data_IF_127997433629
#
_entry.id   IF_127997433629
#
_cell.length_a   1.000
_cell.length_b   1.000
_cell.length_c   1.000
_cell.angle_alpha   90.00
_cell.angle_beta   90.00
_cell.angle_gamma   90.00
#
_symmetry.space_group_name_H-M   'P 1'
#
loop_
_entity.id
_entity.type
_entity.pdbx_description
1 polymer ?
#
# COMPACT_ATOMS: atom_id res chain seq x y z
N UNK A 1 6.29 20.35 -11.89
CA UNK A 1 7.23 19.69 -11.44
C UNK A 1 8.41 19.54 -12.85
N UNK A 2 9.81 20.68 -12.67
CA UNK A 2 10.12 20.77 -14.02
C UNK A 2 11.20 19.01 -14.42
N UNK A 3 11.51 18.43 -12.87
CA UNK A 3 12.18 17.14 -12.94
C UNK A 3 11.25 16.00 -13.69
N UNK A 4 10.14 16.42 -12.86
CA UNK A 4 8.68 15.25 -13.74
C UNK A 4 8.54 15.55 -14.81
N UNK A 5 8.69 16.55 -15.27
CA UNK A 5 7.97 16.99 -16.66
C UNK A 5 10.01 16.36 -17.60
N UNK A 6 10.78 16.34 -16.96
CA UNK A 6 12.17 15.75 -17.66
C UNK A 6 12.08 14.20 -17.57
N UNK A 7 10.95 13.76 -17.08
CA UNK A 7 10.94 12.58 -17.16
C UNK A 7 11.05 11.27 -15.94
N UNK A 8 11.51 11.98 -14.99
CA UNK A 8 12.16 11.12 -13.66
C UNK A 8 11.55 10.13 -13.62
N UNK A 9 10.02 10.37 -13.56
CA UNK A 9 9.41 8.93 -13.15
C UNK A 9 9.76 7.67 -13.62
N UNK A 10 9.69 8.11 -15.16
CA UNK A 10 10.07 7.14 -15.98
C UNK A 10 11.12 6.13 -15.93
N UNK A 11 12.54 7.04 -15.65
CA UNK A 11 13.58 6.60 -15.48
C UNK A 11 13.48 6.05 -13.92
N UNK A 12 13.08 6.27 -12.92
CA UNK A 12 12.90 5.81 -11.57
C UNK A 12 12.45 4.46 -12.14
N UNK A 13 11.43 4.05 -12.78
CA UNK A 13 10.68 3.07 -12.87
C UNK A 13 11.74 1.99 -14.03
N UNK A 14 12.27 2.58 -15.15
CA UNK A 14 12.93 2.37 -15.99
C UNK A 14 14.19 1.41 -14.72
N UNK A 15 14.44 1.96 -14.20
CA UNK A 15 15.74 1.58 -12.61
C UNK A 15 15.16 0.08 -11.67
N UNK A 16 14.34 0.64 -11.39
CA UNK A 16 13.18 -0.31 -10.85
C UNK A 16 13.27 -1.67 -11.43
N UNK A 17 12.94 -1.94 -12.75
CA UNK A 17 12.84 -2.98 -13.72
C UNK A 17 14.20 -3.32 -14.24
N UNK A 18 15.35 -2.89 -14.13
CA UNK A 18 16.51 -3.31 -14.78
C UNK A 18 16.99 -3.69 -13.64
N UNK A 19 17.35 -3.10 -12.72
CA UNK A 19 17.94 -3.74 -11.51
C UNK A 19 16.88 -4.24 -9.94
N UNK A 20 16.32 -5.05 -10.33
CA UNK A 20 15.13 -5.40 -9.61
C UNK A 20 15.38 -6.19 -8.52
N UNK A 21 16.56 -6.66 -8.42
CA UNK A 21 17.36 -7.60 -7.20
C UNK A 21 18.48 -6.83 -6.67
N UNK A 22 18.53 -5.75 -6.79
CA UNK A 22 19.51 -4.80 -6.22
C UNK A 22 18.69 -4.02 -5.52
N UNK A 23 18.89 -4.71 -3.64
CA UNK A 23 18.26 -3.97 -2.91
C UNK A 23 17.82 -2.14 -2.68
N UNK A 24 19.09 -1.87 -3.02
CA UNK A 24 19.98 -0.16 -3.33
C UNK A 24 18.92 0.66 -4.13
N UNK A 25 18.82 0.38 -4.93
CA UNK A 25 18.03 0.48 -6.28
C UNK A 25 16.61 0.52 -5.65
N UNK A 26 15.88 -0.17 -5.35
CA UNK A 26 14.99 -0.53 -5.00
C UNK A 26 14.36 0.45 -3.78
N UNK A 27 14.89 0.44 -2.82
CA UNK A 27 14.87 1.30 -1.92
C UNK A 27 14.97 2.62 -1.92
N UNK A 28 15.99 3.49 -2.73
CA UNK A 28 16.43 4.53 -2.79
C UNK A 28 15.38 4.80 -4.04
N UNK A 29 14.87 4.10 -4.58
CA UNK A 29 13.62 4.15 -5.75
C UNK A 29 12.26 4.66 -5.05
N UNK A 30 12.13 3.83 -4.29
CA UNK A 30 10.88 3.90 -3.34
C UNK A 30 11.09 5.04 -2.36
N UNK A 31 11.68 5.51 -2.01
CA UNK A 31 11.87 6.97 -1.18
C UNK A 31 11.71 8.01 -2.71
N UNK A 32 12.27 8.33 -3.18
CA UNK A 32 12.26 8.88 -4.51
C UNK A 32 10.84 9.26 -5.00
N UNK A 33 10.07 8.29 -5.33
CA UNK A 33 8.51 8.01 -5.64
C UNK A 33 7.96 8.55 -4.78
N UNK A 34 8.40 8.20 -3.15
CA UNK A 34 7.64 9.21 -2.50
C UNK A 34 7.65 10.30 -1.84
N UNK A 35 8.52 11.28 -2.31
CA UNK A 35 9.33 12.67 -1.88
C UNK A 35 8.40 13.08 -3.07
N UNK A 36 8.76 12.84 -4.75
CA UNK A 36 7.93 13.29 -6.28
C UNK A 36 6.70 13.21 -5.76
N UNK A 37 5.77 11.81 -5.28
CA UNK A 37 4.55 12.17 -5.79
C UNK A 37 3.79 12.25 -4.99
N UNK A 38 3.97 12.55 -3.01
CA UNK A 38 3.08 12.52 -2.27
C UNK A 38 2.24 13.98 -2.12
N UNK A 39 0.82 13.87 -2.22
CA UNK A 39 0.36 15.30 -2.50
C UNK A 39 0.03 15.58 -3.60
N UNK A 40 0.77 14.69 -4.81
CA UNK A 40 0.57 15.44 -6.22
C UNK A 40 0.27 14.30 -7.40
N UNK A 41 -1.05 14.44 -7.63
CA UNK A 41 -2.12 13.96 -7.68
C UNK A 41 -1.25 13.36 -9.48
N UNK A 42 -1.05 14.52 -10.14
CA UNK A 42 -0.46 14.41 -11.29
C UNK A 42 0.69 13.40 -11.54
N UNK A 43 1.79 13.44 -10.66
CA UNK A 43 3.02 12.61 -10.66
C UNK A 43 2.79 11.10 -10.15
N UNK A 44 1.82 11.02 -9.44
CA UNK A 44 1.55 9.33 -8.72
C UNK A 44 0.21 9.21 -10.21
N UNK A 45 -0.37 9.89 -11.44
CA UNK A 45 -0.69 8.80 -12.53
C UNK A 45 0.30 8.47 -13.13
N UNK A 46 1.42 9.64 -13.42
CA UNK A 46 2.58 9.49 -14.44
C UNK A 46 3.38 8.54 -13.71
N UNK A 47 3.89 8.08 -12.80
CA UNK A 47 4.17 7.33 -12.00
C UNK A 47 3.18 6.10 -12.68
N UNK A 48 2.24 5.79 -12.50
CA UNK A 48 1.26 4.32 -12.63
C UNK A 48 1.53 4.10 -13.73
N UNK A 49 1.34 5.17 -15.14
CA UNK A 49 0.76 5.54 -16.99
C UNK A 49 2.54 4.54 -17.21
N UNK A 50 3.24 5.16 -16.27
CA UNK A 50 5.10 4.45 -16.58
C UNK A 50 4.97 3.08 -16.17
N UNK A 51 4.22 2.05 -15.56
CA UNK A 51 4.44 0.82 -15.19
C UNK A 51 5.22 0.64 -14.02
N UNK A 52 4.88 2.25 -13.17
CA UNK A 52 5.59 2.00 -11.77
C UNK A 52 4.64 1.00 -10.71
N UNK A 53 3.28 1.20 -10.70
CA UNK A 53 2.75 0.15 -9.93
C UNK A 53 3.36 -1.07 -10.02
N UNK A 54 3.23 -1.97 -11.32
CA UNK A 54 3.93 -3.35 -11.21
C UNK A 54 5.07 -3.42 -10.60
N UNK A 55 6.45 -2.33 -10.87
CA UNK A 55 7.71 -2.68 -10.62
C UNK A 55 7.60 -2.53 -8.68
N UNK A 56 6.38 -1.69 -7.95
CA UNK A 56 6.47 -1.60 -7.07
C UNK A 56 5.83 -2.69 -5.47
N UNK A 57 4.88 -3.60 -6.90
CA UNK A 57 4.48 -4.29 -5.91
C UNK A 57 4.85 -5.42 -6.16
N UNK A 58 6.20 -5.79 -7.14
CA UNK A 58 7.07 -6.60 -7.24
C UNK A 58 7.93 -6.72 -5.99
N UNK A 59 8.50 -5.24 -5.86
CA UNK A 59 9.11 -5.27 -4.70
C UNK A 59 8.82 -6.13 -3.29
N UNK A 60 7.10 -5.56 -3.27
CA UNK A 60 6.51 -6.50 -2.04
C UNK A 60 6.58 -7.76 -2.04
N UNK A 61 6.40 -8.46 -3.42
CA UNK A 61 6.62 -9.95 -3.40
C UNK A 61 7.62 -10.70 -3.54
N UNK A 62 8.88 -9.95 -3.83
CA UNK A 62 10.24 -10.28 -3.46
C UNK A 62 10.04 -11.47 -2.57
N UNK A 63 10.32 -12.22 -2.90
CA UNK A 63 10.73 -13.95 -1.87
C UNK A 63 12.10 -14.00 -1.63
N UNK A 64 12.95 -12.93 -2.52
CA UNK A 64 14.30 -13.63 -2.06
C UNK A 64 15.02 -12.43 -1.26
N UNK A 65 14.61 -11.54 -0.69
CA UNK A 65 14.92 -10.59 0.32
C UNK A 65 14.75 -10.60 1.51
N UNK A 66 15.49 -11.41 2.55
CA UNK A 66 15.60 -11.27 4.01
C UNK A 66 15.12 -9.80 4.36
N UNK A 67 15.45 -8.56 3.53
CA UNK A 67 15.40 -7.09 3.63
C UNK A 67 13.94 -6.82 3.35
N UNK A 68 13.54 -6.87 5.26
CA UNK A 68 11.94 -6.21 5.93
C UNK A 68 12.29 -4.49 5.44
N UNK A 69 13.58 -3.88 5.18
CA UNK A 69 13.41 -2.24 5.22
C UNK A 69 13.00 -1.55 3.62
N UNK A 70 13.26 -2.93 2.50
CA UNK A 70 12.59 -2.83 1.38
C UNK A 70 11.11 -2.77 1.21
N UNK A 71 10.80 -4.12 1.81
CA UNK A 71 9.45 -3.96 2.08
C UNK A 71 8.48 -2.88 2.79
N UNK A 72 9.64 -2.36 3.67
CA UNK A 72 8.46 -1.72 4.81
C UNK A 72 8.79 -0.13 3.52
N UNK A 73 9.89 0.25 3.16
CA UNK A 73 10.04 1.61 2.01
C UNK A 73 9.04 1.40 0.86
N UNK A 74 8.67 -0.15 0.35
CA UNK A 74 7.61 0.02 -0.63
C UNK A 74 6.40 -0.05 0.13
N UNK A 75 5.69 -0.09 1.11
CA UNK A 75 4.45 0.01 1.61
C UNK A 75 4.53 1.69 1.96
N UNK A 76 5.63 2.05 2.52
CA UNK A 76 5.55 3.52 2.55
C UNK A 76 5.13 4.43 1.48
N UNK A 77 5.85 4.11 0.64
CA UNK A 77 5.68 4.69 -1.05
C UNK A 77 4.59 4.56 -1.75
N UNK A 78 4.04 3.30 -1.45
CA UNK A 78 2.17 3.42 -1.75
C UNK A 78 1.51 4.18 -1.35
N UNK A 79 1.77 4.28 0.13
CA UNK A 79 0.57 5.30 1.05
C UNK A 79 0.93 6.59 0.45
N UNK A 80 2.34 6.99 0.18
CA UNK A 80 2.10 8.61 -0.25
C UNK A 80 1.84 8.36 -1.53
N UNK A 81 1.75 7.52 -2.78
CA UNK A 81 1.37 7.84 -3.89
C UNK A 81 0.04 7.55 -3.67
N UNK A 82 -0.78 7.05 -2.56
CA UNK A 82 -2.13 6.43 -2.17
C UNK A 82 -2.62 7.48 -1.98
N UNK A 83 -1.72 8.98 -1.53
CA UNK A 83 -2.70 9.69 -0.37
C UNK A 83 -3.22 11.08 -1.06
N UNK A 84 -4.81 11.12 -0.95
CA UNK A 84 -5.39 12.00 -1.25
C UNK A 84 -5.83 11.76 -2.63
N UNK A 85 -5.40 10.13 -3.37
CA UNK A 85 -5.10 10.04 -4.78
C UNK A 85 -6.04 9.02 -5.16
N UNK A 86 -7.08 9.03 -5.25
CA UNK A 86 -8.20 8.41 -5.38
C UNK A 86 -8.07 6.87 -7.13
N UNK A 87 -7.79 7.48 -8.10
CA UNK A 87 -7.49 7.13 -9.15
C UNK A 87 -5.98 6.19 -8.60
N UNK A 88 -5.27 6.84 -8.32
CA UNK A 88 -3.73 5.90 -7.92
C UNK A 88 -4.30 4.62 -6.76
N UNK A 89 -4.86 5.08 -5.71
CA UNK A 89 -5.47 3.92 -5.17
C UNK A 89 -6.62 2.82 -5.79
N UNK A 90 -7.56 2.89 -6.58
CA UNK A 90 -8.23 2.25 -7.35
C UNK A 90 -6.91 1.49 -7.62
N UNK A 91 -5.98 1.36 -8.61
CA UNK A 91 -5.06 0.94 -9.72
C UNK A 91 -4.41 0.30 -8.65
N UNK A 92 -3.87 0.46 -7.52
CA UNK A 92 -3.13 -0.16 -6.82
C UNK A 92 -4.43 -1.02 -5.93
N UNK A 93 -5.29 -1.23 -5.86
CA UNK A 93 -6.38 -2.12 -5.73
C UNK A 93 -6.14 -3.10 -6.33
N UNK A 94 -6.67 -3.18 -7.84
CA UNK A 94 -6.95 -3.64 -8.86
C UNK A 94 -5.78 -4.43 -9.59
N UNK A 95 -4.59 -3.99 -8.98
CA UNK A 95 -3.20 -4.52 -8.85
C UNK A 95 -2.79 -5.35 -7.88
N UNK A 96 -3.90 -5.74 -6.76
CA UNK A 96 -3.52 -7.08 -5.70
C UNK A 96 -2.53 -6.35 -4.73
N UNK A 97 -2.75 -4.92 -4.63
CA UNK A 97 -1.69 -4.10 -3.61
C UNK A 97 -2.04 -4.52 -2.46
N UNK A 98 -3.67 -4.93 -2.15
CA UNK A 98 -3.85 -5.53 -0.42
C UNK A 98 -3.35 -6.53 0.08
N UNK A 99 -3.90 -7.73 -0.96
CA UNK A 99 -3.16 -8.97 -0.80
C UNK A 99 -1.67 -8.99 -0.62
N UNK A 100 -0.60 -8.18 -1.89
CA UNK A 100 0.73 -8.08 -1.57
C UNK A 100 1.22 -7.71 -0.27
N UNK A 101 0.78 -6.55 0.39
CA UNK A 101 1.18 -6.14 1.41
C UNK A 101 0.73 -7.06 2.65
N UNK A 102 -0.41 -7.54 2.97
CA UNK A 102 -0.89 -8.79 3.87
C UNK A 102 0.31 -9.66 3.69
N UNK A 103 0.73 -10.53 2.41
CA UNK A 103 1.52 -11.30 2.31
C UNK A 103 3.02 -10.89 3.14
N UNK A 104 3.22 -9.87 2.74
CA UNK A 104 5.10 -9.20 2.55
C UNK A 104 4.50 -8.85 4.50
N UNK A 105 3.74 -8.22 5.08
CA UNK A 105 3.91 -8.42 6.85
C UNK A 105 3.20 -9.59 7.08
N UNK A 106 2.76 -10.70 6.63
CA UNK A 106 2.86 -12.10 7.15
C UNK A 106 3.94 -13.11 7.26
N UNK A 107 4.90 -12.41 6.25
CA UNK A 107 6.32 -13.04 6.00
C UNK A 107 7.60 -12.40 6.91
N UNK A 108 7.23 -11.21 7.95
CA UNK A 108 8.12 -11.01 8.69
C UNK A 108 7.28 -10.01 9.85
N UNK A 109 6.77 -10.75 11.00
CA UNK A 109 5.75 -10.01 11.90
C UNK A 109 6.58 -9.44 13.41
N UNK A 110 8.12 -9.75 13.26
CA UNK A 110 8.88 -9.05 13.82
C UNK A 110 9.51 -7.12 13.45
N UNK A 111 8.93 -7.79 12.32
CA UNK A 111 9.93 -6.16 11.58
C UNK A 111 8.50 -4.98 12.02
N UNK A 112 8.82 -4.17 13.28
CA UNK A 112 8.24 -3.04 13.34
C UNK A 112 7.84 -2.20 12.26
N UNK A 113 8.91 -1.77 11.49
CA UNK A 113 8.58 -0.90 10.51
C UNK A 113 7.81 -1.43 9.32
N UNK A 114 7.93 -2.97 8.78
CA UNK A 114 7.12 -3.23 7.94
C UNK A 114 5.72 -3.17 8.27
N UNK A 115 5.59 -3.80 9.58
CA UNK A 115 3.97 -3.63 10.14
C UNK A 115 3.39 -2.79 10.07
N UNK A 116 3.70 -1.39 10.41
CA UNK A 116 4.01 0.05 10.43
C UNK A 116 3.13 0.63 9.76
N UNK A 117 4.26 0.43 8.43
CA UNK A 117 4.25 1.18 7.42
C UNK A 117 3.01 0.19 6.43
N UNK A 118 3.17 -0.79 6.39
CA UNK A 118 1.91 -2.36 5.69
C UNK A 118 0.71 -1.95 6.30
N UNK A 119 0.24 -1.89 7.54
CA UNK A 119 -0.45 -1.52 8.00
C UNK A 119 -1.44 0.33 7.82
N UNK A 120 -0.54 0.98 7.71
CA UNK A 120 -0.58 2.37 7.28
C UNK A 120 -1.03 2.63 6.16
N UNK A 121 -0.17 1.76 5.02
CA UNK A 121 -0.63 1.21 3.34
C UNK A 121 -2.53 1.08 3.56
N UNK A 122 -2.20 -0.26 3.98
CA UNK A 122 -3.68 -0.81 3.92
C UNK A 122 -4.89 0.26 4.29
N UNK A 123 -4.74 1.36 5.27
CA UNK A 123 -5.74 1.56 5.58
C UNK A 123 -6.27 3.05 5.00
N UNK A 124 -4.77 3.46 3.99
CA UNK A 124 -4.89 4.23 3.10
C UNK A 124 -5.40 3.79 1.72
N UNK A 125 -5.88 2.54 1.63
CA UNK A 125 -6.33 1.36 0.37
C UNK A 125 -7.49 1.20 0.08
N UNK A 126 -7.74 1.31 1.95
CA UNK A 126 -9.38 0.83 2.66
C UNK A 126 -9.67 1.69 2.99
N UNK A 127 -9.83 2.70 3.02
CA UNK A 127 -10.23 4.17 3.81
C UNK A 127 -11.75 4.04 3.20
N UNK A 128 -12.20 3.47 2.23
CA UNK A 128 -13.38 3.81 1.92
C UNK A 128 -13.91 2.32 1.97
N UNK A 129 -15.74 2.14 2.61
CA UNK A 129 -16.33 0.84 2.72
C UNK A 129 -15.82 -0.41 1.91
N UNK A 130 -16.39 0.16 0.30
CA UNK A 130 -16.42 -0.65 -0.90
C UNK A 130 -14.55 -1.08 -0.99
N UNK A 131 -13.83 -0.38 -1.25
CA UNK A 131 -12.52 -0.94 -0.75
C UNK A 131 -12.23 -1.81 0.26
N UNK A 132 -12.41 -1.40 1.60
CA UNK A 132 -12.60 -2.54 2.48
C UNK A 132 -12.82 -3.61 2.78
N UNK A 133 -14.04 -3.98 1.83
CA UNK A 133 -14.72 -5.35 1.68
C UNK A 133 -13.39 -5.94 0.60
N UNK A 134 -12.67 -5.65 -0.11
CA UNK A 134 -11.84 -6.49 -0.72
C UNK A 134 -11.08 -6.63 0.12
N UNK A 135 -10.69 -6.36 1.52
CA UNK A 135 -9.48 -7.06 2.29
C UNK A 135 -10.19 -8.28 2.98
N UNK A 136 -9.08 -9.47 2.49
CA UNK A 136 -9.48 -10.47 3.44
C UNK A 136 -9.97 -10.41 5.12
N UNK A 137 -10.91 -11.49 5.61
CA UNK A 137 -11.13 -11.75 6.88
C UNK A 137 -9.95 -11.38 8.03
N UNK A 138 -8.86 -12.56 7.67
CA UNK A 138 -7.90 -12.56 8.05
C UNK A 138 -6.49 -11.38 8.18
N UNK A 139 -7.03 -10.71 6.95
CA UNK A 139 -6.50 -9.66 6.93
C UNK A 139 -6.68 -8.19 7.81
N UNK A 140 -8.22 -8.14 8.38
CA UNK A 140 -8.49 -7.07 9.19
C UNK A 140 -7.56 -7.60 10.95
N UNK A 141 -7.44 -8.63 11.35
CA UNK A 141 -6.86 -9.39 12.37
C UNK A 141 -5.16 -9.06 12.25
N UNK A 142 -4.78 -9.50 10.84
CA UNK A 142 -3.46 -9.02 10.94
C UNK A 142 -3.07 -7.14 11.17
N UNK A 143 -3.59 -6.93 10.45
CA UNK A 143 -3.45 -5.40 10.76
C UNK A 143 -4.21 -4.57 12.08
N UNK A 144 -4.67 -5.18 12.78
CA UNK A 144 -4.79 -4.90 14.39
C UNK A 144 -3.85 -5.67 15.68
N UNK A 145 -3.52 -6.65 14.75
CA UNK A 145 -2.62 -7.08 15.59
C UNK A 145 -0.91 -6.58 15.75
N UNK A 146 -0.74 -6.43 13.80
CA UNK A 146 0.06 -5.37 13.87
C UNK A 146 0.39 -3.91 14.44
N UNK A 147 -0.64 -3.04 14.86
CA UNK A 147 -0.65 -1.97 15.24
C UNK A 147 -0.97 -2.02 16.84
N UNK A 148 -1.33 -3.27 17.46
CA UNK A 148 -1.76 -3.49 18.79
C UNK A 148 -0.21 -3.53 19.64
N UNK A 149 0.21 -4.05 18.77
CA UNK A 149 2.19 -4.89 19.06
C UNK A 149 2.91 -3.40 18.99
N UNK A 150 2.92 -2.61 18.06
CA UNK A 150 3.88 -1.65 17.61
C UNK A 150 3.40 -0.09 17.80
N UNK A 151 2.36 0.08 18.38
CA UNK A 151 1.86 1.52 18.58
C UNK A 151 1.13 1.52 19.91
N UNK A 152 1.01 3.03 20.70
CA UNK A 152 0.38 3.29 21.89
C UNK A 152 -1.00 3.69 21.58
N UNK A 153 -1.52 3.86 22.99
CA UNK A 153 -2.72 3.71 23.16
C UNK A 153 -3.63 4.86 22.24
N UNK A 154 -2.81 6.11 22.03
CA UNK A 154 -3.63 6.99 20.80
C UNK A 154 -3.57 6.31 19.44
N UNK A 155 -2.57 5.69 19.20
CA UNK A 155 -3.08 4.99 17.91
C UNK A 155 -4.06 4.05 17.70
N UNK A 156 -3.87 2.72 19.01
CA UNK A 156 -4.85 1.98 18.59
C UNK A 156 -6.18 2.25 19.08
N UNK A 157 -6.80 3.33 18.99
CA UNK A 157 -8.26 4.07 19.12
C UNK A 157 -8.31 4.09 17.67
N UNK A 158 -7.02 4.77 17.21
CA UNK A 158 -7.70 4.72 15.59
C UNK A 158 -7.51 3.72 14.77
N UNK A 159 -7.09 2.49 15.20
CA UNK A 159 -7.35 1.39 14.70
C UNK A 159 -8.63 0.46 15.20
N UNK A 160 -8.91 0.72 16.50
CA UNK A 160 -10.09 0.14 16.53
C UNK A 160 -11.84 0.92 16.12
N UNK A 161 -11.33 1.86 15.74
CA UNK A 161 -11.95 3.13 14.89
C UNK A 161 -12.36 2.06 13.29
N UNK A 162 -11.05 2.10 13.29
CA UNK A 162 -10.87 1.54 11.12
C UNK A 162 -11.47 0.36 11.11
N UNK A 163 -10.94 -0.59 11.95
CA UNK A 163 -11.54 -1.82 12.29
C UNK A 163 -13.01 -2.37 12.27
N UNK A 164 -14.08 -1.31 12.98
CA UNK A 164 -14.96 -1.32 13.05
C UNK A 164 -15.87 -0.83 11.32
N UNK A 165 -15.18 0.56 11.27
CA UNK A 165 -15.41 1.19 9.61
C UNK A 165 -15.00 -0.27 8.65
N UNK A 166 -14.59 -0.98 8.57
CA UNK A 166 -13.98 -2.10 7.55
C UNK A 166 -15.37 -3.12 8.00
N UNK A 167 -16.06 -3.48 8.89
CA UNK A 167 -16.70 -4.23 9.45
C UNK A 167 -18.07 -3.92 8.92
N UNK A 168 -18.66 -3.01 9.49
CA UNK A 168 -19.20 -2.34 9.10
C UNK A 168 -20.05 -2.03 7.37
N UNK A 169 -18.87 -1.80 6.80
CA UNK A 169 -18.42 -1.59 5.29
C UNK A 169 -18.96 -2.68 4.48
N UNK A 170 -18.03 -3.75 4.94
CA UNK A 170 -18.64 -5.31 4.51
C UNK A 170 -20.15 -5.67 4.70
N UNK A 171 -20.96 -5.41 6.06
CA UNK A 171 -21.89 -5.66 6.13
C UNK A 171 -23.22 -4.80 5.13
N UNK A 172 -22.67 -3.74 4.76
CA UNK A 172 -23.73 -2.57 3.74
C UNK A 172 -23.65 -3.19 2.19
N UNK A 173 -22.19 -3.90 2.07
CA UNK A 173 -21.82 -4.32 0.93
C UNK A 173 -22.76 -5.74 1.01
N UNK A 174 -23.30 -6.21 1.30
CA UNK A 174 -23.66 -7.70 1.54
C UNK A 174 -25.05 -7.58 1.55
N UNK A 175 -25.85 -6.88 2.43
CA UNK A 175 -26.72 -5.96 2.18
C UNK A 175 -27.33 -5.40 1.15
N UNK A 176 -26.61 -4.41 0.51
CA UNK A 176 -27.02 -4.26 -1.09
C UNK A 176 -26.95 -5.48 -1.69
N UNK A 177 -26.25 -6.07 -1.75
CA UNK A 177 -25.99 -7.44 -2.80
C UNK A 177 -27.21 -7.92 -2.43
N UNK A 178 -27.45 -8.38 -1.40
CA UNK A 178 -28.73 -9.52 -1.54
C UNK A 178 -30.17 -8.83 -2.07
N UNK A 179 -30.11 -7.38 -1.71
CA UNK A 179 -31.58 -6.27 -2.17
C UNK A 179 -31.47 -6.11 -3.72
N UNK A 180 -30.47 -5.89 -4.85
CA UNK A 180 -30.37 -6.08 -5.34
C UNK A 180 -30.93 -7.41 -6.30
N UNK A 181 -30.77 -8.68 -5.83
CA UNK A 181 -30.77 -10.07 -5.74
C UNK A 181 -32.79 -10.44 -5.93
N UNK A 182 -33.26 -9.77 -5.08
CA UNK A 182 -34.75 -10.05 -4.78
C UNK A 182 -35.26 -8.84 -5.66
#
# INVERSE_FOLDING_TARGET
DAVVEAGLLEVVVAAMETHHRAIEVQSRSCYAIAATCHGRKRNGDRFVEAGGMACLLKVLSSNGSQNWEVRANACSCLKSLCHENEAVQRRAVAADAIKKILVAMGADRESRSLQLEGARALMQLTSDPERGALMPDDGIRIVEEALERFTDGAFQREVARYGRMLREGRSRVTEKGERQRR
#
